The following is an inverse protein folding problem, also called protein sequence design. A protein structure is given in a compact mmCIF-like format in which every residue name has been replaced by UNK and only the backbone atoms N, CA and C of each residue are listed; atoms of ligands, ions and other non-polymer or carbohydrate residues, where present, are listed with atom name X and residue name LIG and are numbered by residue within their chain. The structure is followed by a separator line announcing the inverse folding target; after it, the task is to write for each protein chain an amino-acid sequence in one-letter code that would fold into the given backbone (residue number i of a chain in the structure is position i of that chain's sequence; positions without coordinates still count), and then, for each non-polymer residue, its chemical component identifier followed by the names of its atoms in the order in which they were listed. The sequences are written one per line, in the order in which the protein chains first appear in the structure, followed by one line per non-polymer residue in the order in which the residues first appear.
data_IF_041355679943
#
_entry.id   IF_041355679943
#
_cell.length_a   1.000
_cell.length_b   1.000
_cell.length_c   1.000
_cell.angle_alpha   90.00
_cell.angle_beta   90.00
_cell.angle_gamma   90.00
#
_symmetry.space_group_name_H-M   'P 1'
#
loop_
_entity.id
_entity.type
_entity.pdbx_description
1 polymer ?
#
# COMPACT_ATOMS: atom_id res chain seq x y z
N UNK A 1 25.13 -33.19 4.48
CA UNK A 1 25.08 -31.78 5.07
C UNK A 1 25.14 -32.48 6.95
N UNK A 2 25.59 -32.36 7.90
CA UNK A 2 26.03 -32.80 9.14
C UNK A 2 24.54 -32.52 10.14
N UNK A 3 23.91 -33.16 10.27
CA UNK A 3 22.97 -32.99 11.24
C UNK A 3 23.49 -31.77 12.53
N UNK A 4 24.60 -32.61 12.97
CA UNK A 4 25.33 -31.41 14.17
C UNK A 4 25.13 -30.04 13.63
N UNK A 5 25.22 -29.51 12.37
CA UNK A 5 25.22 -28.05 11.89
C UNK A 5 23.94 -27.44 11.63
N UNK A 6 22.76 -28.44 11.54
CA UNK A 6 21.36 -28.13 11.48
C UNK A 6 21.01 -27.53 12.80
N UNK A 7 21.51 -28.21 13.48
CA UNK A 7 20.84 -28.25 15.23
C UNK A 7 21.81 -27.13 15.79
N UNK A 8 23.22 -26.77 15.48
CA UNK A 8 23.54 -25.28 16.01
C UNK A 8 23.08 -24.21 15.48
N UNK A 9 22.66 -24.36 13.80
CA UNK A 9 21.91 -23.23 13.52
C UNK A 9 20.32 -22.96 14.37
N UNK A 10 20.19 -24.03 14.28
CA UNK A 10 18.20 -23.89 14.56
C UNK A 10 18.60 -23.16 16.50
N UNK A 11 19.83 -23.50 17.01
CA UNK A 11 19.86 -23.42 18.51
C UNK A 11 19.88 -21.40 18.38
N UNK A 12 20.74 -21.50 17.14
CA UNK A 12 21.37 -20.03 17.31
C UNK A 12 20.01 -18.94 16.91
N UNK A 13 19.29 -19.60 15.79
CA UNK A 13 18.34 -18.84 15.11
C UNK A 13 16.84 -18.72 15.93
N UNK A 14 16.61 -19.12 16.98
CA UNK A 14 15.65 -19.39 17.61
C UNK A 14 16.22 -18.90 19.38
N UNK A 15 17.27 -18.32 19.48
CA UNK A 15 17.71 -17.45 21.01
C UNK A 15 17.94 -15.94 20.31
N UNK A 16 17.09 -15.02 21.49
CA UNK A 16 16.70 -13.90 21.44
C UNK A 16 18.22 -13.06 21.69
N UNK A 17 18.40 -12.53 21.05
CA UNK A 17 19.67 -11.51 20.83
C UNK A 17 19.82 -10.06 21.54
N UNK A 18 20.57 -10.03 22.29
CA UNK A 18 20.72 -8.11 22.89
C UNK A 18 20.39 -7.13 21.93
N UNK A 19 21.26 -7.37 21.16
CA UNK A 19 21.33 -6.52 19.68
C UNK A 19 20.04 -6.21 18.61
N UNK A 20 19.53 -7.46 19.08
CA UNK A 20 17.82 -7.46 18.22
C UNK A 20 16.71 -7.12 19.12
N UNK A 21 16.97 -6.34 20.33
CA UNK A 21 16.33 -6.26 21.66
C UNK A 21 15.58 -7.39 22.38
N UNK A 22 16.31 -8.36 22.04
CA UNK A 22 15.70 -10.06 22.67
C UNK A 22 14.64 -10.19 21.38
N UNK A 23 14.36 -9.84 20.63
CA UNK A 23 14.24 -10.97 19.04
C UNK A 23 15.07 -12.09 18.87
N UNK A 24 14.48 -12.33 18.51
CA UNK A 24 15.31 -13.86 17.60
C UNK A 24 16.08 -13.39 15.97
N UNK A 25 17.08 -13.99 15.69
CA UNK A 25 17.58 -14.08 14.01
C UNK A 25 16.26 -14.45 13.31
N UNK A 26 15.16 -15.32 13.43
CA UNK A 26 14.09 -15.58 12.71
C UNK A 26 13.16 -14.79 12.77
N UNK A 27 12.87 -14.09 14.24
CA UNK A 27 12.24 -13.19 14.16
C UNK A 27 12.26 -11.84 13.40
N UNK A 28 13.43 -11.64 13.60
CA UNK A 28 14.47 -10.14 12.89
C UNK A 28 13.94 -10.46 10.99
N UNK A 29 14.25 -11.72 10.98
CA UNK A 29 14.28 -11.95 9.60
C UNK A 29 12.79 -11.79 9.10
N UNK A 30 11.89 -12.70 10.11
CA UNK A 30 10.14 -12.24 9.53
C UNK A 30 9.98 -10.82 9.89
N UNK A 31 10.32 -10.17 10.85
CA UNK A 31 10.29 -8.75 10.34
C UNK A 31 10.76 -7.80 9.43
N UNK A 32 11.94 -7.98 8.91
CA UNK A 32 12.46 -7.36 8.02
C UNK A 32 12.15 -7.68 6.53
N UNK A 33 11.69 -9.04 6.36
CA UNK A 33 11.15 -9.88 4.84
C UNK A 33 9.64 -9.74 4.56
N UNK A 34 9.27 -10.31 5.88
CA UNK A 34 7.57 -10.71 6.20
C UNK A 34 6.96 -10.02 7.02
N UNK A 35 7.02 -8.79 6.84
CA UNK A 35 6.53 -7.93 8.76
C UNK A 35 5.20 -8.54 8.81
N UNK A 36 4.51 -8.89 8.06
CA UNK A 36 2.74 -9.36 8.20
C UNK A 36 2.39 -11.02 7.83
N UNK A 37 3.54 -11.60 8.02
CA UNK A 37 3.19 -12.91 8.25
C UNK A 37 2.89 -13.38 9.54
N UNK A 38 2.18 -14.86 9.68
CA UNK A 38 2.16 -15.45 11.35
C UNK A 38 3.88 -15.28 11.98
N UNK A 39 4.81 -15.48 11.25
CA UNK A 39 6.25 -15.74 12.31
C UNK A 39 6.45 -14.16 12.45
N UNK A 40 6.00 -13.33 12.01
CA UNK A 40 6.67 -12.04 12.15
C UNK A 40 5.82 -11.52 13.49
N UNK A 41 6.74 -11.02 14.58
CA UNK A 41 6.37 -10.71 15.69
C UNK A 41 5.53 -9.04 15.93
N UNK A 42 5.71 -8.56 14.76
CA UNK A 42 4.60 -7.75 14.04
C UNK A 42 3.30 -8.22 13.28
N UNK A 43 2.56 -7.89 13.63
CA UNK A 43 0.78 -8.54 12.39
C UNK A 43 0.20 -7.07 12.53
N UNK A 44 -0.62 -7.71 11.17
CA UNK A 44 -2.13 -6.65 10.71
C UNK A 44 -3.17 -6.98 11.79
N UNK A 45 -3.67 -6.22 12.45
CA UNK A 45 -4.99 -6.48 13.47
C UNK A 45 -5.89 -6.45 12.66
N UNK A 46 -6.85 -7.81 12.78
CA UNK A 46 -7.94 -7.98 12.03
C UNK A 46 -8.90 -7.31 12.45
N UNK A 47 -10.14 -7.50 11.83
CA UNK A 47 -11.55 -6.75 11.37
C UNK A 47 -10.78 -5.16 11.75
N UNK A 48 -10.59 -4.31 11.64
CA UNK A 48 -10.60 -2.86 12.08
C UNK A 48 -11.79 -1.85 12.01
N UNK A 49 -12.23 -1.39 12.53
CA UNK A 49 -13.73 -0.62 12.61
C UNK A 49 -12.92 0.53 11.32
N UNK A 50 -14.43 0.72 10.56
CA UNK A 50 -14.49 2.01 10.05
C UNK A 50 -13.80 3.23 10.64
N UNK A 51 -14.33 3.31 11.82
CA UNK A 51 -13.73 4.51 12.68
C UNK A 51 -12.34 4.57 12.66
N UNK A 52 -11.66 3.52 12.87
CA UNK A 52 -10.30 3.40 12.89
C UNK A 52 -9.76 3.36 11.35
N UNK A 53 -10.31 3.34 10.43
CA UNK A 53 -9.77 3.27 9.07
C UNK A 53 -9.62 5.04 8.42
N UNK A 54 -11.02 5.11 9.26
CA UNK A 54 -11.35 6.56 8.15
C UNK A 54 -10.00 7.94 9.02
N UNK A 55 -9.49 7.59 10.07
CA UNK A 55 -8.50 8.34 10.93
C UNK A 55 -7.41 8.07 9.66
N UNK A 56 -6.93 7.05 8.77
CA UNK A 56 -6.23 6.63 7.94
C UNK A 56 -6.07 7.63 6.64
N UNK A 57 -5.47 8.74 6.10
CA UNK A 57 -6.26 9.55 5.09
C UNK A 57 -5.32 9.09 4.19
N UNK A 58 -4.18 8.13 4.12
CA UNK A 58 -3.54 7.75 2.91
C UNK A 58 -5.10 6.15 2.17
N UNK A 59 -5.43 5.41 3.24
CA UNK A 59 -6.68 4.61 3.22
C UNK A 59 -7.54 5.63 2.47
N UNK A 60 -8.26 6.38 2.73
CA UNK A 60 -9.22 7.32 2.47
C UNK A 60 -8.59 7.87 1.05
N UNK A 61 -7.89 8.52 0.49
CA UNK A 61 -7.65 8.85 -0.53
C UNK A 61 -7.60 7.95 -1.59
N UNK A 62 -7.08 6.33 -1.02
CA UNK A 62 -7.28 5.03 -2.21
C UNK A 62 -8.41 4.94 -2.21
N UNK A 63 -9.08 4.91 -1.01
CA UNK A 63 -10.81 4.67 -1.40
C UNK A 63 -11.27 5.22 -2.57
N UNK A 64 -11.00 6.91 -2.29
CA UNK A 64 -11.75 7.94 -3.89
C UNK A 64 -10.85 7.24 -4.74
N UNK A 65 -9.94 7.24 -5.08
CA UNK A 65 -9.09 6.78 -5.95
C UNK A 65 -9.66 5.50 -6.88
N UNK A 66 -10.35 4.63 -5.87
CA UNK A 66 -10.61 3.43 -6.39
C UNK A 66 -11.81 3.43 -6.95
N UNK A 67 -12.97 4.27 -6.00
CA UNK A 67 -14.31 4.73 -6.78
C UNK A 67 -14.32 5.49 -8.38
N UNK A 68 -13.22 6.34 -8.32
CA UNK A 68 -12.85 6.96 -9.44
C UNK A 68 -12.74 6.03 -10.55
N UNK A 69 -12.16 4.98 -10.48
CA UNK A 69 -11.60 3.82 -11.47
C UNK A 69 -12.98 3.54 -11.86
N UNK A 70 -13.64 2.96 -10.65
CA UNK A 70 -14.87 2.54 -10.49
C UNK A 70 -15.82 3.05 -11.60
N UNK A 71 -16.35 4.38 -11.13
CA UNK A 71 -17.48 5.18 -12.16
C UNK A 71 -16.38 4.96 -13.16
N UNK A 72 -15.71 5.02 -14.24
CA UNK A 72 -15.08 5.19 -15.03
C UNK A 72 -14.97 4.01 -15.88
N UNK A 73 -15.11 2.67 -15.31
CA UNK A 73 -14.80 1.10 -15.71
C UNK A 73 -13.28 0.85 -15.79
N UNK A 74 -12.45 2.45 -16.22
CA UNK A 74 -10.93 2.02 -17.07
C UNK A 74 -10.75 4.17 -16.60
N UNK A 75 -9.70 3.90 -16.10
CA UNK A 75 -8.83 4.99 -15.89
C UNK A 75 -7.53 5.42 -16.61
N UNK A 76 -7.70 5.85 -17.59
CA UNK A 76 -6.47 6.42 -18.93
C UNK A 76 -5.72 7.03 -17.57
N UNK A 77 -4.36 6.79 -18.43
CA UNK A 77 -2.95 7.32 -17.35
C UNK A 77 -2.48 8.45 -18.62
N UNK A 78 -1.71 9.36 -18.80
CA UNK A 78 -1.03 9.99 -19.16
C UNK A 78 -0.15 9.14 -20.30
N UNK A 79 -0.31 9.48 -21.79
CA UNK A 79 0.25 8.76 -22.82
C UNK A 79 1.69 8.45 -21.97
N UNK A 80 2.71 9.57 -22.25
CA UNK A 80 4.02 9.67 -21.78
C UNK A 80 4.60 9.34 -20.64
N UNK A 81 4.31 9.53 -19.52
CA UNK A 81 4.54 9.41 -18.48
C UNK A 81 4.32 8.44 -17.44
N UNK A 82 2.59 7.63 -17.66
CA UNK A 82 1.89 7.04 -17.43
C UNK A 82 1.66 7.59 -15.77
N UNK A 83 1.25 8.70 -15.89
CA UNK A 83 0.75 9.53 -14.67
C UNK A 83 -0.57 9.15 -14.51
N UNK A 84 -1.58 9.59 -13.39
CA UNK A 84 -2.79 10.05 -13.19
C UNK A 84 -2.59 11.33 -14.00
N UNK A 85 -4.20 11.33 -14.35
CA UNK A 85 -4.73 12.68 -14.90
C UNK A 85 -4.90 13.66 -14.46
N UNK A 86 -4.12 15.12 -14.69
CA UNK A 86 -4.68 16.19 -13.78
C UNK A 86 -5.93 16.70 -13.21
N UNK A 87 -7.16 16.23 -13.82
CA UNK A 87 -8.28 15.98 -13.32
C UNK A 87 -8.60 15.38 -11.90
N UNK A 88 -7.64 14.23 -12.44
CA UNK A 88 -7.85 13.23 -11.34
C UNK A 88 -7.40 13.34 -10.12
N UNK A 89 -6.10 13.85 -9.99
CA UNK A 89 -5.02 14.45 -9.21
C UNK A 89 -5.96 15.54 -8.53
N UNK A 90 -6.60 17.14 -8.95
CA UNK A 90 -7.15 17.76 -8.42
C UNK A 90 -8.54 17.01 -7.95
N UNK A 91 -9.23 16.44 -8.43
CA UNK A 91 -10.33 15.58 -7.60
C UNK A 91 -9.74 15.31 -6.19
N UNK A 92 -8.65 14.47 -6.32
CA UNK A 92 -8.62 13.44 -5.00
C UNK A 92 -7.82 14.80 -4.08
N UNK A 93 -7.30 15.80 -4.19
CA UNK A 93 -6.56 17.16 -3.85
C UNK A 93 -7.80 17.45 -2.98
N UNK A 94 -9.36 17.76 -3.94
CA UNK A 94 -10.24 18.16 -3.08
C UNK A 94 -10.67 17.73 -2.12
N UNK A 95 -10.29 16.45 -1.99
CA UNK A 95 -10.85 15.80 -0.51
C UNK A 95 -10.03 16.22 0.99
N UNK A 96 -8.98 16.84 0.56
CA UNK A 96 -8.43 17.37 1.53
C UNK A 96 -7.68 16.25 2.83
N UNK A 97 -7.74 15.08 2.54
CA UNK A 97 -6.86 14.20 3.51
C UNK A 97 -5.49 14.08 3.68
N UNK A 98 -4.65 14.72 2.74
CA UNK A 98 -3.50 14.59 2.46
C UNK A 98 -3.31 16.45 2.26
N UNK A 99 -3.01 17.11 3.26
CA UNK A 99 -2.61 18.86 2.42
C UNK A 99 -1.00 18.74 2.35
N UNK A 100 -0.59 20.06 1.42
CA UNK A 100 0.73 20.51 1.15
C UNK A 100 0.60 21.77 1.72
N UNK A 101 1.39 22.27 2.85
CA UNK A 101 0.93 23.85 3.47
C UNK A 101 1.40 24.72 2.24
N UNK A 102 3.06 24.47 1.71
CA UNK A 102 2.68 25.14 0.05
C UNK A 102 1.80 25.69 -0.83
N UNK A 103 0.96 24.43 -1.34
CA UNK A 103 0.05 24.60 -1.93
C UNK A 103 -1.27 25.22 -1.08
N UNK A 104 -1.01 24.98 0.15
CA UNK A 104 -2.29 25.66 0.88
C UNK A 104 -1.99 26.81 1.07
N UNK A 105 -1.40 27.44 0.96
CA UNK A 105 -0.60 28.93 0.97
C UNK A 105 -0.50 29.73 -0.50
N UNK A 106 -0.39 29.02 -1.42
CA UNK A 106 -0.49 29.31 -3.05
C UNK A 106 0.60 29.35 -3.32
N UNK A 107 1.86 29.16 -2.67
CA UNK A 107 3.49 29.50 -3.16
C UNK A 107 3.60 28.11 -4.54
N UNK A 108 2.84 27.00 -4.88
CA UNK A 108 2.91 26.05 -6.16
C UNK A 108 1.10 25.57 -6.36
N UNK A 109 1.52 25.05 -7.40
CA UNK A 109 -0.02 23.84 -7.50
C UNK A 109 0.86 22.85 -8.02
N UNK A 110 0.12 21.72 -7.27
CA UNK A 110 0.04 20.48 -8.39
C UNK A 110 -0.54 20.76 -9.39
N UNK A 111 -0.25 20.91 -10.47
CA UNK A 111 -0.35 20.68 -12.38
C UNK A 111 -0.17 19.04 -12.44
N UNK A 112 0.59 18.59 -12.19
CA UNK A 112 0.96 17.38 -12.82
C UNK A 112 1.23 16.27 -11.51
N UNK A 113 1.49 14.49 -11.89
CA UNK A 113 1.40 13.66 -10.42
C UNK A 113 3.34 13.74 -10.06
N UNK A 114 4.05 13.93 -10.75
CA UNK A 114 5.50 14.26 -10.52
C UNK A 114 6.03 15.22 -9.23
N UNK A 115 4.89 16.24 -9.53
CA UNK A 115 4.88 17.68 -8.37
C UNK A 115 4.13 17.11 -7.33
N UNK A 116 4.57 16.33 -6.98
CA UNK A 116 3.90 15.41 -5.54
C UNK A 116 4.09 14.06 -5.27
N UNK A 117 4.51 13.74 -4.20
CA UNK A 117 5.38 12.04 -3.60
C UNK A 117 4.23 11.71 -3.57
N UNK A 118 2.70 12.34 -2.92
CA UNK A 118 1.91 11.46 -2.30
C UNK A 118 0.81 10.95 -3.64
N UNK A 119 0.95 11.65 -4.49
CA UNK A 119 -0.10 11.20 -5.81
C UNK A 119 1.21 9.84 -6.79
N UNK A 120 2.19 10.65 -6.99
CA UNK A 120 2.91 9.24 -7.17
C UNK A 120 3.08 7.80 -6.60
N UNK A 121 3.33 7.97 -5.61
CA UNK A 121 2.85 6.92 -4.42
C UNK A 121 1.71 6.43 -4.44
N UNK A 122 0.84 7.32 -4.76
CA UNK A 122 -0.78 6.71 -4.95
C UNK A 122 -0.86 5.53 -6.20
N UNK A 123 -0.49 6.52 -7.20
CA UNK A 123 -0.20 5.70 -8.72
C UNK A 123 0.54 4.22 -8.37
N UNK A 124 2.11 4.37 -8.05
CA UNK A 124 2.61 3.27 -7.74
C UNK A 124 2.14 2.24 -7.17
N UNK A 125 1.37 2.56 -5.72
CA UNK A 125 0.86 1.17 -5.09
C UNK A 125 -0.04 0.73 -5.28
N UNK A 126 -0.89 1.98 -5.75
CA UNK A 126 -2.23 0.96 -6.39
C UNK A 126 -1.96 -0.11 -7.63
N UNK A 127 -1.41 0.02 -8.32
CA UNK A 127 -0.65 -0.49 -9.37
C UNK A 127 -0.28 -2.28 -8.85
N UNK A 128 0.11 -1.92 -7.75
CA UNK A 128 1.33 -3.20 -7.19
C UNK A 128 0.09 -3.81 -6.38
N UNK A 129 -1.19 -3.66 -6.04
CA UNK A 129 -2.40 -3.74 -5.29
C UNK A 129 -2.90 -4.84 -6.18
N UNK A 130 -3.34 -5.85 -5.66
CA UNK A 130 -4.10 -7.36 -6.33
C UNK A 130 -5.69 -6.94 -6.85
N UNK A 131 -6.31 -5.41 -6.65
CA UNK A 131 -7.48 -5.34 -7.39
C UNK A 131 -7.44 -4.97 -8.55
N UNK A 132 -6.12 -3.54 -8.60
CA UNK A 132 -5.85 -3.17 -9.58
C UNK A 132 -4.90 -4.13 -10.72
N UNK A 133 -5.02 -4.08 -12.00
CA UNK A 133 -4.17 -3.83 -13.12
C UNK A 133 -3.30 -2.85 -14.01
N UNK A 134 -2.76 -2.79 -14.05
CA UNK A 134 -1.97 -1.46 -15.31
C UNK A 134 -1.71 -2.70 -16.29
N UNK A 135 -2.67 -2.33 -17.64
CA UNK A 135 -2.97 -2.51 -18.75
C UNK A 135 -3.12 -1.58 -20.35
N UNK A 136 -1.77 -1.66 -20.61
CA UNK A 136 -1.78 -0.66 -22.07
C UNK A 136 -1.90 1.00 -21.79
N UNK A 137 -1.51 1.30 -20.67
CA UNK A 137 -1.64 2.51 -19.98
C UNK A 137 -2.95 2.99 -19.33
N UNK A 138 -3.58 1.92 -19.08
CA UNK A 138 -4.91 2.14 -17.93
C UNK A 138 -4.59 1.63 -16.99
N UNK A 139 -5.26 1.75 -15.49
CA UNK A 139 -6.29 1.23 -14.90
C UNK A 139 -7.21 0.20 -14.29
N UNK A 140 -7.22 -0.78 -14.55
CA UNK A 140 -8.26 -1.50 -14.43
C UNK A 140 -8.30 -2.13 -13.22
N UNK A 141 -9.97 -3.11 -12.92
CA UNK A 141 -9.62 -3.66 -12.15
C UNK A 141 -9.57 -5.13 -12.44
N UNK A 142 -8.86 -5.96 -11.58
CA UNK A 142 -8.96 -7.60 -11.77
C UNK A 142 -9.87 -8.27 -11.56
N UNK A 143 -10.18 -9.85 -11.62
CA UNK A 143 -10.73 -10.47 -11.39
C UNK A 143 -11.37 -10.24 -9.82
N UNK A 144 -10.51 -10.39 -9.18
CA UNK A 144 -10.34 -10.12 -7.58
C UNK A 144 -10.75 -8.93 -7.08
N UNK A 145 -10.42 -7.93 -8.40
CA UNK A 145 -10.90 -6.33 -7.02
C UNK A 145 -12.33 -6.49 -8.00
N UNK A 146 -13.00 -7.06 -8.72
CA UNK A 146 -14.62 -7.23 -9.53
C UNK A 146 -15.14 -7.73 -8.03
N UNK A 147 -14.82 -8.60 -7.46
CA UNK A 147 -15.61 -9.90 -6.43
C UNK A 147 -15.13 -8.99 -5.36
N UNK A 148 -14.10 -7.93 -4.99
CA UNK A 148 -13.56 -7.12 -4.19
C UNK A 148 -15.48 -6.11 -4.22
N UNK A 149 -15.43 -5.87 -5.30
CA UNK A 149 -16.17 -4.42 -5.39
C UNK A 149 -17.67 -4.34 -4.94
N UNK A 150 -18.17 -6.06 -5.04
CA UNK A 150 -19.43 -6.47 -4.66
C UNK A 150 -19.79 -6.51 -2.97
N UNK A 151 -18.54 -6.60 -2.31
CA UNK A 151 -18.37 -6.73 -0.64
C UNK A 151 -18.14 -5.55 -0.15
N UNK A 152 -17.07 -4.65 -1.00
CA UNK A 152 -16.00 -3.00 -0.79
C UNK A 152 -15.69 -3.64 0.97
N UNK A 153 -15.01 -4.53 1.16
CA UNK A 153 -14.47 -4.91 2.44
C UNK A 153 -13.22 -4.31 2.82
N UNK A 154 -13.39 -3.24 3.42
CA UNK A 154 -12.37 -2.30 4.02
C UNK A 154 -11.43 -2.69 4.25
N UNK A 155 -11.59 -3.81 5.38
CA UNK A 155 -10.64 -4.26 6.16
C UNK A 155 -9.57 -4.95 4.92
N UNK A 156 -10.08 -5.62 4.12
CA UNK A 156 -9.14 -6.19 2.67
C UNK A 156 -8.71 -5.46 2.01
N UNK A 157 -8.90 -4.44 1.75
CA UNK A 157 -8.34 -3.29 0.89
C UNK A 157 -7.41 -3.05 2.01
N UNK A 158 -7.45 -3.01 2.93
CA UNK A 158 -6.33 -2.27 4.53
C UNK A 158 -5.35 -2.95 3.85
N UNK A 159 -5.39 -4.39 4.44
CA UNK A 159 -4.75 -5.52 4.17
C UNK A 159 -3.50 -5.35 2.79
N UNK A 160 -4.64 -5.15 1.74
CA UNK A 160 -3.55 -5.01 0.17
C UNK A 160 -2.65 -3.58 0.04
N UNK A 161 -3.29 -2.88 1.23
CA UNK A 161 -2.22 -1.40 1.08
C UNK A 161 -1.24 -1.85 1.64
N UNK A 162 -1.21 -2.36 3.28
CA UNK A 162 -0.29 -2.43 3.71
C UNK A 162 0.82 -3.73 3.22
N UNK A 163 0.00 -4.34 2.82
CA UNK A 163 1.16 -5.53 1.78
C UNK A 163 1.93 -5.21 0.74
N UNK A 164 1.62 -3.93 0.22
CA UNK A 164 1.75 -3.82 -1.25
C UNK A 164 3.18 -2.75 -0.91
N UNK A 165 3.10 -2.00 0.27
CA UNK A 165 3.99 -1.14 0.60
C UNK A 165 5.23 -1.83 1.10
N UNK A 166 5.11 -3.23 1.31
CA UNK A 166 6.55 -3.75 1.40
C UNK A 166 6.78 -4.89 0.62
N UNK A 167 6.33 -4.70 -0.77
CA UNK A 167 6.25 -5.95 -1.51
C UNK A 167 7.41 -5.80 -2.24
N UNK A 168 8.66 -6.22 -2.52
CA UNK A 168 9.65 -6.12 -2.60
C UNK A 168 9.82 -5.49 -4.35
N UNK A 169 10.43 -4.46 -4.94
CA UNK A 169 10.27 -4.16 -6.77
C UNK A 169 11.02 -5.01 -6.95
#
# INVERSE_FOLDING_TARGET
MNEDVEIIWSKYNLAPLQDFQGLTPNQMDSLLYKPYSKTSPVQLKDNLTDQVLDKIPYFRLTEELLKIIELKGRLKLTTTTKSLPTNVIQALYNYKFITDPFVEEGIWKIKREKNSDLFTTLNITTRGMEFIKFNRGELVFTKSGIEWLKTKDRNKLFESIAKNLYRKV
#
